data_IF_540909015408
#
_entry.id   IF_540909015408
#
_cell.length_a   1.000
_cell.length_b   1.000
_cell.length_c   1.000
_cell.angle_alpha   90.00
_cell.angle_beta   90.00
_cell.angle_gamma   90.00
#
_symmetry.space_group_name_H-M   'P 1'
#
loop_
_entity.id
_entity.type
_entity.pdbx_description
1 polymer ?
#
# COMPACT_ATOMS: atom_id res chain seq x y z
N UNK A 1 -23.28 -17.76 -45.24
CA UNK A 1 -21.22 -17.79 -45.44
C UNK A 1 -21.13 -17.11 -44.25
N UNK A 2 -19.77 -17.32 -43.55
CA UNK A 2 -19.04 -17.16 -42.39
C UNK A 2 -19.45 -15.79 -41.62
N UNK A 3 -19.84 -16.24 -40.14
CA UNK A 3 -18.71 -15.50 -39.22
C UNK A 3 -17.57 -16.04 -38.65
N UNK A 4 -17.21 -15.42 -39.17
CA UNK A 4 -15.48 -15.29 -38.33
C UNK A 4 -14.92 -14.23 -37.65
N UNK A 5 -14.76 -13.12 -36.86
CA UNK A 5 -13.73 -13.09 -35.28
C UNK A 5 -14.58 -12.21 -34.14
N UNK A 6 -14.91 -12.88 -33.56
CA UNK A 6 -14.41 -12.09 -32.07
C UNK A 6 -12.69 -12.11 -31.91
N UNK A 7 -13.24 -10.32 -32.21
CA UNK A 7 -11.87 -9.79 -31.76
C UNK A 7 -11.47 -9.54 -30.54
N UNK A 8 -10.68 -10.20 -30.11
CA UNK A 8 -10.16 -10.34 -29.03
C UNK A 8 -10.95 -10.30 -27.38
N UNK A 9 -11.84 -11.15 -26.63
CA UNK A 9 -11.07 -11.87 -25.29
C UNK A 9 -10.02 -12.81 -25.63
N UNK A 10 -8.98 -12.53 -25.37
CA UNK A 10 -7.89 -12.77 -24.37
C UNK A 10 -7.61 -12.19 -23.21
N UNK A 11 -7.72 -12.72 -22.11
CA UNK A 11 -7.34 -12.31 -20.91
C UNK A 11 -5.90 -12.49 -20.78
N UNK A 12 -4.92 -11.77 -20.89
CA UNK A 12 -3.62 -11.79 -20.78
C UNK A 12 -2.81 -12.75 -19.18
N UNK A 13 -2.32 -13.43 -19.55
CA UNK A 13 -1.57 -13.81 -18.27
C UNK A 13 -1.14 -12.83 -17.82
N UNK A 14 -1.31 -12.89 -16.24
CA UNK A 14 -0.40 -11.56 -15.99
C UNK A 14 1.21 -11.68 -16.39
N UNK A 15 1.76 -10.76 -16.72
CA UNK A 15 3.11 -10.46 -17.35
C UNK A 15 3.97 -10.44 -16.32
N UNK A 16 4.93 -11.35 -16.16
CA UNK A 16 6.37 -11.09 -14.92
C UNK A 16 6.40 -9.98 -14.12
N UNK A 17 6.65 -8.90 -14.70
CA UNK A 17 6.03 -7.13 -14.13
C UNK A 17 4.65 -7.14 -13.30
N UNK A 18 3.81 -7.46 -14.32
CA UNK A 18 2.32 -6.97 -13.25
C UNK A 18 1.89 -8.07 -12.33
N UNK A 19 2.59 -9.22 -11.71
CA UNK A 19 2.50 -10.13 -11.16
C UNK A 19 3.70 -9.85 -9.93
N UNK A 20 4.62 -9.54 -9.99
CA UNK A 20 5.82 -8.40 -9.25
C UNK A 20 5.01 -7.35 -8.54
N UNK A 21 4.57 -6.86 -8.96
CA UNK A 21 3.80 -4.80 -8.90
C UNK A 21 2.09 -5.67 -7.89
N UNK A 22 1.66 -6.96 -8.59
CA UNK A 22 0.74 -7.09 -7.95
C UNK A 22 1.01 -7.76 -6.32
N UNK A 23 2.19 -8.22 -6.15
CA UNK A 23 2.59 -8.88 -4.63
C UNK A 23 3.57 -7.52 -4.33
N UNK A 24 4.04 -6.64 -4.58
CA UNK A 24 4.35 -5.09 -3.99
C UNK A 24 2.71 -4.87 -3.34
N UNK A 25 2.05 -4.38 -3.95
CA UNK A 25 0.90 -3.55 -3.71
C UNK A 25 0.28 -4.74 -1.73
N UNK A 26 0.39 -6.07 -2.41
CA UNK A 26 -0.41 -6.77 -1.34
C UNK A 26 0.45 -7.00 -0.43
N UNK A 27 1.52 -6.49 -0.60
CA UNK A 27 2.52 -6.32 0.74
C UNK A 27 2.37 -5.49 1.71
N UNK A 28 2.15 -3.91 0.97
CA UNK A 28 2.18 -2.39 1.39
C UNK A 28 0.93 -2.45 1.75
N UNK A 29 -0.05 -3.03 1.09
CA UNK A 29 -1.62 -2.96 1.83
C UNK A 29 -2.04 -3.84 3.01
N UNK A 30 -0.83 -5.16 3.46
CA UNK A 30 -1.04 -6.02 4.35
C UNK A 30 -0.14 -5.14 5.57
N UNK A 31 0.93 -4.49 5.51
CA UNK A 31 1.77 -3.64 6.13
C UNK A 31 0.79 -2.26 6.79
N UNK A 32 0.08 -2.29 5.83
CA UNK A 32 -0.82 -0.47 6.17
C UNK A 32 -2.64 -0.89 7.27
N UNK A 33 -2.64 -2.03 6.65
CA UNK A 33 -3.36 -2.92 7.76
C UNK A 33 -3.04 -3.06 9.19
N UNK A 34 -2.25 -3.61 9.11
CA UNK A 34 -1.33 -3.55 10.39
C UNK A 34 -1.45 -2.34 11.06
N UNK A 35 -0.67 -1.60 10.17
CA UNK A 35 -0.79 -0.34 11.17
C UNK A 35 -1.97 0.17 11.52
N UNK A 36 -2.71 0.38 11.02
CA UNK A 36 -4.55 0.70 11.07
C UNK A 36 -4.66 0.16 12.21
N UNK A 37 -4.11 -1.42 12.24
CA UNK A 37 -4.89 -1.93 13.73
C UNK A 37 -4.51 -1.72 14.87
N UNK A 38 -3.52 -1.07 14.94
CA UNK A 38 -2.36 -0.72 16.35
C UNK A 38 -2.88 0.65 16.58
N UNK A 39 -3.06 1.62 15.78
CA UNK A 39 -3.59 3.21 15.83
C UNK A 39 -4.81 3.22 15.44
N UNK A 40 -5.55 3.84 16.40
CA UNK A 40 -7.00 4.19 16.40
C UNK A 40 -7.00 5.81 15.34
N UNK A 41 -7.58 5.91 14.72
CA UNK A 41 -7.94 7.33 14.62
C UNK A 41 -6.87 8.06 13.68
N UNK A 42 -5.86 7.77 13.31
CA UNK A 42 -5.06 7.77 12.18
C UNK A 42 -4.93 7.30 10.85
N UNK A 43 -5.70 6.76 10.54
CA UNK A 43 -5.33 5.80 9.38
C UNK A 43 -5.06 6.76 8.23
N UNK A 44 -5.69 7.77 8.42
CA UNK A 44 -4.77 8.78 6.61
C UNK A 44 -3.21 9.28 6.81
N UNK A 45 -3.12 9.09 8.41
CA UNK A 45 -1.65 9.44 8.64
C UNK A 45 -0.71 8.13 8.25
N UNK A 46 -1.49 6.93 8.66
CA UNK A 46 -0.36 5.41 8.23
C UNK A 46 -0.49 5.54 6.26
N UNK A 47 -1.77 5.98 6.00
CA UNK A 47 -1.60 6.11 4.55
C UNK A 47 -0.83 6.86 3.75
N UNK A 48 -0.25 8.14 4.32
CA UNK A 48 1.01 8.87 4.07
C UNK A 48 1.85 8.18 4.02
N UNK A 49 2.22 8.00 5.40
CA UNK A 49 3.63 7.14 6.24
C UNK A 49 3.96 6.25 4.71
N UNK A 50 2.54 5.32 4.58
CA UNK A 50 3.33 4.04 3.56
C UNK A 50 3.34 4.67 1.98
N UNK A 51 2.97 5.58 1.66
CA UNK A 51 3.19 6.56 0.50
C UNK A 51 4.10 6.88 0.51
N UNK A 52 5.27 7.90 1.66
CA UNK A 52 6.45 8.56 1.62
C UNK A 52 7.15 7.47 1.45
N UNK A 53 7.07 6.09 2.08
CA UNK A 53 8.00 4.82 2.35
C UNK A 53 8.47 4.85 1.02
N UNK A 54 7.04 4.23 0.09
CA UNK A 54 7.65 3.70 -1.43
C UNK A 54 7.80 4.67 -2.30
N UNK A 55 7.82 6.11 -1.91
CA UNK A 55 8.18 7.32 -2.54
C UNK A 55 9.35 7.53 -2.62
N UNK A 56 10.00 7.23 -0.95
CA UNK A 56 11.06 7.36 -0.74
C UNK A 56 11.64 8.92 -0.34
N UNK A 57 10.16 8.85 0.00
CA UNK A 57 10.25 10.75 0.69
C UNK A 57 10.09 10.34 2.63
N UNK A 58 10.44 12.02 2.85
CA UNK A 58 10.41 12.55 4.37
C UNK A 58 8.77 12.99 5.14
N UNK A 59 9.03 12.56 6.53
CA UNK A 59 7.94 12.35 6.89
C UNK A 59 8.08 13.56 8.12
N UNK A 60 7.26 14.30 8.49
CA UNK A 60 7.44 15.07 10.45
C UNK A 60 6.08 14.70 10.50
N UNK A 61 5.81 14.79 11.65
CA UNK A 61 4.50 14.84 12.73
C UNK A 61 4.02 15.23 14.09
N UNK A 62 3.54 15.84 13.55
CA UNK A 62 2.75 17.02 14.56
C UNK A 62 1.92 17.28 15.39
N UNK A 63 1.83 17.22 16.45
CA UNK A 63 0.73 16.57 17.72
C UNK A 63 0.94 16.77 18.60
N UNK A 64 -0.07 17.03 19.36
CA UNK A 64 -0.18 17.06 21.21
C UNK A 64 0.78 15.95 21.66
N UNK A 65 1.37 15.66 22.98
CA UNK A 65 1.79 14.52 23.96
C UNK A 65 0.69 13.76 24.02
N UNK A 66 1.31 12.24 23.14
CA UNK A 66 0.24 11.19 23.55
C UNK A 66 -0.60 10.68 22.14
N UNK A 67 -0.20 11.43 20.91
CA UNK A 67 -1.13 10.75 20.27
C UNK A 67 -0.08 10.12 19.31
N UNK A 68 0.47 9.02 19.79
CA UNK A 68 0.70 7.84 19.39
C UNK A 68 2.61 8.18 17.95
N UNK A 69 2.72 9.17 18.15
CA UNK A 69 3.53 9.51 16.87
C UNK A 69 4.90 9.03 16.86
N UNK A 70 5.26 8.76 17.80
CA UNK A 70 6.52 7.84 18.10
C UNK A 70 6.18 6.50 18.24
N UNK A 71 5.04 5.75 18.49
CA UNK A 71 4.74 4.58 18.13
C UNK A 71 4.46 4.15 16.78
N UNK A 72 3.57 4.80 16.06
CA UNK A 72 3.64 4.74 14.60
C UNK A 72 4.84 4.89 14.07
N UNK A 73 5.71 5.60 14.16
CA UNK A 73 7.19 5.53 13.67
C UNK A 73 7.89 4.45 13.50
N UNK A 74 7.97 4.11 14.62
CA UNK A 74 8.51 2.90 15.60
C UNK A 74 7.57 1.28 15.14
N UNK A 75 6.52 1.38 15.04
CA UNK A 75 6.10 0.36 14.23
C UNK A 75 6.19 -0.02 12.75
N UNK A 76 6.17 1.07 12.37
CA UNK A 76 6.71 1.08 10.70
C UNK A 76 7.81 0.35 10.38
N UNK A 77 8.81 1.03 11.56
CA UNK A 77 10.35 1.02 11.57
C UNK A 77 10.35 -0.63 11.69
N UNK A 78 9.64 -1.53 12.13
CA UNK A 78 10.18 -2.91 12.58
C UNK A 78 8.93 -4.08 12.40
N UNK A 79 7.91 -3.34 11.15
CA UNK A 79 7.61 -4.03 10.11
C UNK A 79 7.71 -4.54 8.63
#
# INVERSE_FOLDING_TARGET
MENPQTLNQTPASPTAEEVKIGEARIRLENLANELKRVVIGHEEVVDALVLALIAKEHVVMIGPPGTAKSFLALSLARR
#
